data_IF_243799482673
#
_entry.id   IF_243799482673
#
_cell.length_a   1.000
_cell.length_b   1.000
_cell.length_c   1.000
_cell.angle_alpha   90.00
_cell.angle_beta   90.00
_cell.angle_gamma   90.00
#
_symmetry.space_group_name_H-M   'P 1'
#
loop_
_entity.id
_entity.type
_entity.pdbx_description
1 polymer ?
#
# COMPACT_ATOMS: atom_id res chain seq x y z
N UNK A 1 17.86 5.00 6.73
CA UNK A 1 17.19 3.64 7.22
C UNK A 1 16.04 3.56 6.74
N UNK A 2 15.61 2.19 6.54
CA UNK A 2 14.19 1.52 5.87
C UNK A 2 13.65 1.22 7.18
N UNK A 3 12.04 2.01 7.07
CA UNK A 3 11.39 1.65 8.31
C UNK A 3 11.28 0.06 8.74
N UNK A 4 11.31 -0.71 7.64
CA UNK A 4 11.02 -2.20 7.51
C UNK A 4 12.25 -2.88 8.64
N UNK A 5 13.26 -2.40 9.15
CA UNK A 5 14.18 -2.79 9.68
C UNK A 5 13.61 -3.26 10.92
N UNK A 6 12.83 -2.80 11.37
CA UNK A 6 12.08 -3.73 12.66
C UNK A 6 10.30 -3.43 12.93
N UNK A 7 9.82 -4.14 13.46
CA UNK A 7 8.14 -3.73 13.73
C UNK A 7 7.64 -2.42 14.32
N UNK A 8 8.52 -2.11 15.26
CA UNK A 8 8.65 -0.89 15.57
C UNK A 8 9.09 0.53 15.07
N UNK A 9 9.73 0.15 14.27
CA UNK A 9 10.19 1.37 13.36
C UNK A 9 9.23 1.63 12.51
N UNK A 10 8.71 0.53 12.04
CA UNK A 10 7.35 0.72 10.99
C UNK A 10 6.42 1.39 11.73
N UNK A 11 6.10 0.98 12.86
CA UNK A 11 5.09 1.39 13.57
C UNK A 11 5.34 3.16 13.80
N UNK A 12 6.25 3.35 14.26
CA UNK A 12 6.42 4.71 14.00
C UNK A 12 6.37 5.57 12.68
N UNK A 13 7.07 4.98 11.76
CA UNK A 13 7.06 5.28 10.65
C UNK A 13 5.41 5.92 10.07
N UNK A 14 4.68 4.25 10.31
CA UNK A 14 2.95 4.44 10.04
C UNK A 14 2.62 5.71 10.63
N UNK A 15 2.57 5.99 12.13
CA UNK A 15 2.29 6.39 13.01
C UNK A 15 2.11 7.88 13.07
N UNK A 16 3.24 8.29 12.19
CA UNK A 16 4.14 9.46 11.91
C UNK A 16 3.79 9.82 10.29
N UNK A 17 2.81 9.45 9.97
CA UNK A 17 3.03 9.66 8.20
C UNK A 17 2.72 10.58 7.83
N UNK A 18 1.95 11.63 8.54
CA UNK A 18 1.99 13.02 7.82
C UNK A 18 2.71 13.86 8.50
N UNK A 19 4.14 13.32 9.03
CA UNK A 19 5.16 14.50 9.21
C UNK A 19 6.09 14.04 8.29
N UNK A 20 5.56 12.86 7.61
CA UNK A 20 6.62 12.64 6.50
C UNK A 20 6.14 12.95 5.10
N UNK A 21 4.89 13.46 5.22
CA UNK A 21 4.24 13.71 3.80
C UNK A 21 3.35 14.92 4.02
N UNK A 22 3.32 16.23 4.12
CA UNK A 22 2.55 17.12 4.37
C UNK A 22 1.05 17.11 3.67
N UNK A 23 0.89 16.71 2.52
CA UNK A 23 -0.18 16.42 1.48
C UNK A 23 -0.98 15.18 2.53
N UNK A 24 -0.74 14.49 3.14
CA UNK A 24 -1.81 13.57 4.24
C UNK A 24 -2.49 14.69 5.40
N UNK A 25 -4.05 14.78 5.18
CA UNK A 25 -4.65 15.38 6.01
C UNK A 25 -4.70 14.66 7.21
N UNK A 26 -5.09 13.56 7.32
CA UNK A 26 -5.63 12.59 8.21
C UNK A 26 -5.16 11.40 8.17
N UNK A 27 -4.73 10.30 8.98
CA UNK A 27 -4.72 8.79 8.89
C UNK A 27 -5.31 8.27 10.11
N UNK A 28 -5.75 7.30 9.58
CA UNK A 28 -6.22 5.67 10.17
C UNK A 28 -5.97 4.84 10.30
N UNK A 29 -4.53 4.98 9.84
CA UNK A 29 -3.80 3.99 10.44
C UNK A 29 -3.00 3.36 11.16
N UNK A 30 -3.66 1.16 11.41
CA UNK A 30 -3.59 1.08 12.67
C UNK A 30 -2.57 -0.17 12.45
N UNK A 31 -1.23 -0.67 13.40
CA UNK A 31 -1.02 -1.99 13.30
C UNK A 31 -1.28 -2.51 14.29
N UNK A 32 -1.87 -3.74 14.07
CA UNK A 32 -2.61 -4.89 14.93
C UNK A 32 -1.64 -6.06 14.99
N UNK A 33 -0.85 -5.99 15.94
CA UNK A 33 0.35 -7.67 16.14
C UNK A 33 -0.82 -8.20 16.08
N UNK A 34 -0.45 -10.11 15.84
CA UNK A 34 -1.28 -10.43 15.84
C UNK A 34 -0.10 -11.94 16.11
N UNK A 35 0.12 -12.14 17.06
CA UNK A 35 1.26 -12.86 17.67
C UNK A 35 2.47 -12.24 17.73
N UNK A 36 3.53 -13.36 18.12
CA UNK A 36 5.19 -12.78 17.88
C UNK A 36 5.64 -12.22 16.33
N UNK A 37 5.14 -12.69 15.70
CA UNK A 37 6.25 -12.61 14.06
C UNK A 37 4.99 -11.92 13.55
N UNK A 38 3.88 -12.03 13.40
CA UNK A 38 2.82 -11.36 12.09
C UNK A 38 2.05 -10.01 12.96
N UNK A 39 1.92 -9.35 12.07
CA UNK A 39 0.51 -8.43 12.67
C UNK A 39 0.39 -8.13 11.05
N UNK A 40 -0.98 -6.94 11.10
CA UNK A 40 -2.01 -6.30 10.37
C UNK A 40 -1.98 -4.96 10.29
N UNK A 41 -1.62 -3.94 8.98
CA UNK A 41 -1.53 -2.53 8.85
C UNK A 41 -3.47 -2.66 8.27
N UNK A 42 -3.46 -1.50 8.62
CA UNK A 42 -5.09 -1.12 8.16
C UNK A 42 -5.76 0.16 8.60
N UNK A 43 -6.12 0.68 7.58
CA UNK A 43 -6.94 2.04 7.66
C UNK A 43 -6.88 2.85 6.71
N UNK A 44 -6.84 3.72 6.86
CA UNK A 44 -7.10 5.35 5.71
C UNK A 44 -6.46 6.35 5.45
N UNK A 45 -5.77 7.04 4.66
CA UNK A 45 -4.99 7.84 4.42
C UNK A 45 -5.69 9.22 3.63
N UNK A 46 -6.36 10.34 4.00
CA UNK A 46 -6.78 11.32 3.77
C UNK A 46 -5.91 12.63 3.24
N UNK A 47 -6.38 12.61 2.21
CA UNK A 47 -5.90 13.86 1.04
C UNK A 47 -7.14 14.80 0.93
N UNK A 48 -6.48 15.92 0.19
CA UNK A 48 -7.29 17.14 -0.32
C UNK A 48 -8.68 16.64 -1.47
N UNK A 49 -9.05 17.23 -1.83
CA UNK A 49 -9.98 16.73 -3.11
C UNK A 49 -10.81 15.13 -3.10
N UNK A 50 -11.37 15.13 -1.70
CA UNK A 50 -11.91 13.93 -1.86
C UNK A 50 -11.10 12.30 -1.98
N UNK A 51 -9.77 12.40 -2.07
CA UNK A 51 -8.89 11.23 -2.55
C UNK A 51 -8.75 10.93 -1.16
N UNK A 52 -8.52 9.32 -1.12
CA UNK A 52 -8.45 8.68 0.05
C UNK A 52 -7.70 7.49 -0.61
N UNK A 53 -6.58 7.04 0.17
CA UNK A 53 -5.74 5.97 0.40
C UNK A 53 -6.35 4.80 0.85
N UNK A 54 -7.07 3.45 1.10
CA UNK A 54 -7.07 2.59 1.86
C UNK A 54 -6.10 1.56 1.64
N UNK A 55 -5.73 1.19 2.95
CA UNK A 55 -4.62 0.58 2.75
C UNK A 55 -4.91 -0.87 3.82
N UNK A 56 -4.21 -1.89 3.56
CA UNK A 56 -4.25 -3.25 3.56
C UNK A 56 -3.10 -3.95 3.68
N UNK A 57 -2.33 -4.19 5.16
CA UNK A 57 -0.99 -5.00 4.41
C UNK A 57 -0.90 -6.21 5.52
N UNK A 58 -0.46 -7.25 4.90
CA UNK A 58 -0.02 -8.44 6.36
C UNK A 58 1.44 -8.80 5.95
N UNK A 59 1.70 -8.55 7.34
CA UNK A 59 3.04 -8.36 7.77
C UNK A 59 3.93 -9.36 8.64
N UNK A 60 4.83 -10.10 8.06
CA UNK A 60 5.84 -10.82 8.57
C UNK A 60 7.11 -10.30 9.52
N UNK A 61 7.43 -10.58 10.11
CA UNK A 61 8.95 -10.09 11.41
C UNK A 61 9.63 -11.32 12.21
N UNK A 62 9.50 -12.63 10.82
CA UNK A 62 10.53 -13.93 11.22
C UNK A 62 11.89 -13.37 11.37
N UNK A 63 12.29 -12.31 10.91
CA UNK A 63 13.88 -12.90 10.62
C UNK A 63 14.31 -11.14 11.62
N UNK A 64 13.54 -10.72 11.93
CA UNK A 64 13.37 -9.05 12.94
C UNK A 64 13.10 -7.94 12.15
N UNK A 65 13.37 -8.08 10.61
CA UNK A 65 12.60 -7.06 9.33
C UNK A 65 11.44 -7.60 9.20
N UNK A 66 11.10 -6.43 8.81
CA UNK A 66 9.25 -6.49 8.05
C UNK A 66 9.78 -6.75 6.87
N UNK A 67 8.76 -7.56 6.81
CA UNK A 67 8.08 -7.98 5.18
C UNK A 67 6.56 -8.20 4.99
N UNK A 68 6.30 -7.58 3.92
CA UNK A 68 4.70 -7.69 3.54
C UNK A 68 4.73 -9.10 2.90
N UNK A 69 3.73 -9.95 3.32
CA UNK A 69 3.28 -11.10 2.82
C UNK A 69 1.99 -11.12 1.95
N UNK A 70 1.30 -10.17 2.24
CA UNK A 70 0.26 -9.61 1.10
C UNK A 70 -0.26 -8.35 1.51
N UNK A 71 -0.94 -7.95 0.46
CA UNK A 71 -1.60 -6.47 0.19
C UNK A 71 -2.36 -6.42 -0.43
N UNK A 72 -3.52 -4.80 -0.22
CA UNK A 72 -4.49 -4.31 -0.88
C UNK A 72 -4.33 -3.01 -0.64
N UNK A 73 -4.16 -1.96 -1.80
CA UNK A 73 -4.09 -0.90 -1.34
C UNK A 73 -5.45 -0.02 -2.59
N UNK A 74 -6.13 0.67 -2.12
CA UNK A 74 -7.12 1.21 -3.07
C UNK A 74 -7.28 2.77 -3.03
N UNK A 75 -7.21 3.21 -4.25
CA UNK A 75 -7.17 4.72 -4.04
C UNK A 75 -8.48 4.97 -4.58
N UNK A 76 -9.51 5.99 -3.57
CA UNK A 76 -10.39 6.60 -4.25
C UNK A 76 -10.58 8.36 -4.29
N UNK A 77 -11.15 8.54 -5.22
CA UNK A 77 -11.75 10.12 -4.98
C UNK A 77 -13.37 9.85 -5.26
N UNK A 78 -13.64 10.21 -3.41
CA UNK A 78 -15.23 10.31 -3.39
C UNK A 78 -15.88 8.80 -3.29
N UNK A 79 -16.93 8.79 -4.28
CA UNK A 79 -17.17 7.22 -4.26
C UNK A 79 -16.76 6.75 -5.65
N UNK A 80 -15.59 7.04 -6.60
CA UNK A 80 -14.98 6.92 -7.25
C UNK A 80 -13.88 5.73 -7.22
N UNK A 81 -13.60 4.66 -7.44
CA UNK A 81 -12.41 3.77 -6.96
C UNK A 81 -11.33 4.29 -8.45
N UNK A 82 -10.53 4.30 -7.94
CA UNK A 82 -9.59 5.42 -8.92
C UNK A 82 -8.26 3.83 -9.48
N UNK A 83 -7.80 3.66 -8.83
CA UNK A 83 -7.11 2.38 -8.51
C UNK A 83 -6.79 1.31 -7.45
N UNK A 84 -6.94 0.18 -8.05
CA UNK A 84 -6.70 -0.72 -7.04
C UNK A 84 -5.49 -1.58 -7.06
N UNK A 85 -4.34 -1.76 -5.98
CA UNK A 85 -3.36 -2.59 -6.10
C UNK A 85 -3.16 -4.22 -5.35
N UNK A 86 -2.95 -5.22 -5.78
CA UNK A 86 -3.13 -6.27 -4.89
C UNK A 86 -1.84 -6.87 -5.23
N UNK A 87 -1.90 -7.97 -4.08
CA UNK A 87 -0.66 -9.30 -4.67
C UNK A 87 -0.88 -10.45 -4.77
N UNK A 88 -2.21 -11.05 -5.22
CA UNK A 88 -2.51 -11.64 -5.65
C UNK A 88 -2.01 -12.33 -6.98
N UNK A 89 -1.24 -13.39 -7.12
CA UNK A 89 -0.88 -14.02 -8.46
C UNK A 89 -1.64 -13.95 -9.66
N UNK A 90 -1.34 -14.02 -11.00
CA UNK A 90 -1.88 -14.27 -11.78
C UNK A 90 -1.04 -15.28 -13.00
N UNK A 91 -0.80 -16.21 -12.99
CA UNK A 91 0.56 -16.58 -13.29
C UNK A 91 0.08 -17.31 -14.91
N UNK A 92 -1.44 -17.27 -15.36
CA UNK A 92 -1.39 -17.25 -16.52
C UNK A 92 -1.62 -16.04 -17.42
N UNK A 93 -1.59 -15.04 -16.76
CA UNK A 93 -1.35 -13.56 -17.74
C UNK A 93 0.02 -13.26 -17.74
N UNK A 94 0.53 -13.12 -19.04
CA UNK A 94 1.75 -12.81 -19.33
C UNK A 94 2.36 -11.72 -19.34
N UNK A 95 1.10 -10.60 -19.68
CA UNK A 95 0.84 -8.85 -19.72
C UNK A 95 1.33 -8.75 -18.39
N UNK A 96 1.23 -9.25 -16.87
CA UNK A 96 1.68 -8.97 -15.31
C UNK A 96 2.89 -10.39 -15.18
N UNK A 97 3.90 -10.80 -16.07
CA UNK A 97 4.95 -11.66 -15.70
C UNK A 97 5.66 -11.07 -15.05
N UNK A 98 6.25 -9.59 -15.52
CA UNK A 98 7.40 -8.87 -15.22
C UNK A 98 7.47 -8.41 -14.22
N UNK A 99 6.13 -8.04 -13.06
CA UNK A 99 5.96 -7.76 -12.11
C UNK A 99 5.43 -8.83 -10.96
N UNK A 100 5.18 -9.42 -11.69
CA UNK A 100 3.73 -10.72 -10.78
C UNK A 100 4.67 -10.87 -9.40
N UNK A 101 3.74 -10.99 -8.19
CA UNK A 101 2.60 -10.94 -7.91
C UNK A 101 2.15 -9.56 -8.14
N UNK A 102 2.82 -8.60 -8.02
CA UNK A 102 2.45 -7.33 -8.27
C UNK A 102 1.77 -6.82 -9.65
N UNK A 103 0.50 -6.27 -9.24
CA UNK A 103 0.10 -5.55 -10.19
C UNK A 103 -1.37 -4.56 -9.73
N UNK A 104 -2.00 -3.95 -10.94
CA UNK A 104 -2.85 -2.30 -10.60
C UNK A 104 -3.89 -2.92 -11.26
N UNK A 105 -4.90 -2.64 -10.65
CA UNK A 105 -6.35 -2.37 -11.51
C UNK A 105 -6.70 -0.92 -11.91
N UNK A 106 -6.77 -0.41 -12.86
CA UNK A 106 -7.32 0.65 -13.70
C UNK A 106 -8.63 0.51 -14.47
N UNK A 107 -9.33 1.73 -14.44
CA UNK A 107 -10.73 1.79 -15.39
C UNK A 107 -10.20 1.70 -17.00
N UNK A 108 -11.15 0.98 -17.62
CA UNK A 108 -12.65 1.49 -17.59
C UNK A 108 -12.89 0.56 -16.61
N UNK A 109 -12.70 -0.86 -16.87
CA UNK A 109 -12.99 -2.12 -15.83
C UNK A 109 -12.31 -2.18 -14.65
N UNK A 110 -12.07 -1.75 -13.87
CA UNK A 110 -11.01 -1.92 -12.58
C UNK A 110 -10.85 -2.67 -11.97
N UNK A 111 -12.16 -4.08 -12.30
CA UNK A 111 -11.81 -5.27 -11.50
C UNK A 111 -11.29 -6.25 -12.68
N UNK A 112 -11.28 -5.91 -13.97
CA UNK A 112 -10.38 -6.62 -14.50
C UNK A 112 -9.40 -6.40 -15.01
N UNK A 113 -9.35 -4.73 -15.51
CA UNK A 113 -8.24 -4.57 -16.36
C UNK A 113 -6.95 -4.37 -15.47
N UNK A 114 -6.00 -4.91 -15.72
CA UNK A 114 -4.81 -5.21 -14.69
C UNK A 114 -3.56 -4.79 -15.52
N UNK A 115 -2.73 -3.74 -15.07
CA UNK A 115 -1.23 -3.47 -15.78
C UNK A 115 0.04 -3.92 -14.50
N UNK A 116 1.15 -3.87 -15.18
CA UNK A 116 2.06 -4.40 -14.02
C UNK A 116 2.50 -2.87 -13.43
N UNK A 117 2.89 -3.57 -11.63
CA UNK A 117 3.14 -2.55 -11.13
C UNK A 117 4.31 -2.80 -10.55
N UNK A 118 5.69 -2.39 -11.50
CA UNK A 118 6.73 -1.98 -10.98
C UNK A 118 7.68 -1.66 -9.52
N UNK A 119 6.56 -0.58 -9.28
CA UNK A 119 6.93 0.35 -8.28
C UNK A 119 6.19 -0.58 -6.55
N UNK A 120 5.96 -1.34 -6.50
CA UNK A 120 5.31 -2.17 -5.70
C UNK A 120 6.24 -3.41 -5.25
N UNK A 121 6.55 -3.62 -3.98
CA UNK A 121 7.69 -4.53 -3.23
C UNK A 121 7.20 -5.23 -1.74
N UNK A 122 7.47 -6.45 -1.67
CA UNK A 122 7.18 -7.28 -0.86
C UNK A 122 8.14 -6.93 0.67
N UNK A 123 9.58 -6.27 0.21
CA UNK A 123 10.31 -5.46 0.88
C UNK A 123 11.34 -4.93 1.43
N UNK A 124 10.17 -3.67 0.77
CA UNK A 124 10.58 -2.38 1.08
C UNK A 124 9.25 -1.62 1.16
N UNK A 125 8.79 -0.43 2.22
CA UNK A 125 7.82 0.32 2.52
C UNK A 125 7.14 0.35 0.93
N UNK A 126 5.81 0.64 0.72
CA UNK A 126 4.59 0.60 -0.68
C UNK A 126 4.15 2.36 -0.42
N UNK A 127 4.04 2.52 1.27
CA UNK A 127 3.26 3.84 1.15
C UNK A 127 3.82 4.52 0.50
N UNK A 128 5.34 4.86 0.66
CA UNK A 128 6.00 6.40 0.02
C UNK A 128 5.37 6.53 -1.55
N UNK A 129 5.76 5.55 -2.03
CA UNK A 129 5.43 5.44 -3.77
C UNK A 129 3.84 5.62 -3.99
N UNK A 130 3.05 4.99 -3.80
CA UNK A 130 1.80 5.24 -3.11
C UNK A 130 1.05 6.59 -2.92
N UNK A 131 1.57 7.54 -2.28
CA UNK A 131 1.47 8.81 -1.87
C UNK A 131 2.14 9.64 -2.35
N UNK A 132 3.28 9.30 -3.20
CA UNK A 132 3.42 10.23 -3.97
C UNK A 132 2.43 10.19 -5.46
N UNK A 133 2.21 9.51 -5.69
CA UNK A 133 1.39 8.87 -6.76
C UNK A 133 0.25 9.53 -6.84
N UNK A 134 -0.57 9.65 -5.28
CA UNK A 134 -1.79 10.89 -5.12
C UNK A 134 -1.65 11.70 -5.09
N UNK A 135 -0.41 12.29 -5.08
CA UNK A 135 0.22 14.00 -4.69
C UNK A 135 0.05 14.46 -6.00
N UNK A 136 -0.08 13.18 -7.18
CA UNK A 136 0.27 13.90 -8.51
C UNK A 136 -1.04 14.05 -9.14
N UNK A 137 -2.40 13.57 -8.89
CA UNK A 137 -3.25 13.76 -8.74
C UNK A 137 -4.22 14.80 -8.11
N UNK A 138 -3.55 15.20 -6.95
CA UNK A 138 -3.93 16.78 -6.19
C UNK A 138 -3.79 17.83 -7.45
N UNK A 139 -4.90 18.83 -7.48
CA UNK A 139 -4.97 20.09 -7.85
C UNK A 139 -3.81 20.75 -7.41
#
# INVERSE_FOLDING_TARGET
MSPFRSLPDYERYVYTIARHFPSVRRSTLLIARRGARTAVLQGEILFDADYRLVVKERLSCDTGTVTIVSYGYELWRGTDKVAWYDSQPHPGDVSLAGTDPHHKHVPPDIKHHRVPAPGISFTQPNLPGLIREVEQLLP
#
